data_IF_990941587282
#
_entry.id   IF_990941587282
#
_cell.length_a   1.000
_cell.length_b   1.000
_cell.length_c   1.000
_cell.angle_alpha   90.00
_cell.angle_beta   90.00
_cell.angle_gamma   90.00
#
_symmetry.space_group_name_H-M   'P 1'
#
loop_
_entity.id
_entity.type
_entity.pdbx_description
1 polymer ?
#
# COMPACT_ATOMS: atom_id res chain seq x y z
N UNK A 1 -5.44 19.26 1.35
CA UNK A 1 -4.01 19.03 1.23
C UNK A 1 -4.81 17.12 1.47
N UNK A 2 -4.41 16.01 0.36
CA UNK A 2 -4.04 14.44 0.74
C UNK A 2 -3.61 13.88 0.77
N UNK A 3 -2.49 14.09 0.57
CA UNK A 3 -1.46 13.15 0.12
C UNK A 3 -0.46 12.92 1.42
N UNK A 4 -0.21 11.69 1.11
CA UNK A 4 0.46 11.24 1.77
C UNK A 4 1.77 9.94 1.29
N UNK A 5 3.01 10.71 1.97
CA UNK A 5 4.45 9.84 1.43
C UNK A 5 4.64 9.13 2.92
N UNK A 6 4.83 7.92 2.85
CA UNK A 6 5.57 6.57 4.24
C UNK A 6 6.57 6.10 3.64
N UNK A 7 6.92 6.44 1.97
CA UNK A 7 7.90 5.29 1.53
C UNK A 7 9.36 5.18 1.88
N UNK A 8 9.95 4.23 2.22
CA UNK A 8 11.52 3.65 2.80
C UNK A 8 11.42 3.92 4.33
N UNK A 9 10.29 2.90 4.67
CA UNK A 9 10.35 3.35 6.20
C UNK A 9 9.66 1.73 6.93
N UNK A 10 10.28 1.65 8.04
CA UNK A 10 9.94 0.20 8.43
C UNK A 10 8.58 0.56 9.22
N UNK A 11 7.81 0.41 8.61
CA UNK A 11 5.97 0.23 8.78
C UNK A 11 6.08 -0.91 8.55
N UNK A 12 5.19 -1.97 9.48
CA UNK A 12 5.01 -3.27 9.91
C UNK A 12 3.21 -3.18 9.16
N UNK A 13 2.81 -4.75 9.29
CA UNK A 13 1.23 -4.64 9.21
C UNK A 13 0.60 -4.93 8.29
N UNK A 14 -0.93 -4.09 8.21
CA UNK A 14 -1.66 -4.00 6.86
C UNK A 14 -2.00 -2.86 6.50
N UNK A 15 -2.38 -2.92 5.04
CA UNK A 15 -2.65 -1.32 4.90
C UNK A 15 -4.34 -1.17 4.93
N UNK A 16 -4.56 -0.33 5.75
CA UNK A 16 -5.51 -0.11 6.07
C UNK A 16 -6.83 0.48 5.06
N UNK A 17 -8.00 0.50 5.43
CA UNK A 17 -9.07 0.83 4.07
C UNK A 17 -9.30 2.27 4.06
N UNK A 18 -9.04 2.98 5.25
CA UNK A 18 -8.80 4.42 5.39
C UNK A 18 -8.39 5.07 4.63
N UNK A 19 -6.99 4.59 4.33
CA UNK A 19 -6.39 5.36 3.07
C UNK A 19 -7.18 5.95 2.10
N UNK A 20 -8.18 4.99 1.45
CA UNK A 20 -9.09 5.56 0.64
C UNK A 20 -9.17 7.47 0.32
N UNK A 21 -9.65 7.61 1.19
CA UNK A 21 -9.77 8.82 1.68
C UNK A 21 -8.75 9.80 1.14
N UNK A 22 -7.77 9.52 0.84
CA UNK A 22 -6.28 10.38 0.41
C UNK A 22 -6.52 10.58 -1.62
N UNK A 23 -5.62 11.53 -1.63
CA UNK A 23 -5.74 11.78 -3.07
C UNK A 23 -4.83 11.26 -3.74
N UNK A 24 -3.29 11.07 -2.70
CA UNK A 24 -2.21 10.38 -3.32
C UNK A 24 -1.26 9.98 -2.06
N UNK A 25 -1.04 8.54 -2.20
CA UNK A 25 -0.06 7.77 -1.47
C UNK A 25 1.04 6.98 -1.70
N UNK A 26 2.11 7.07 -0.93
CA UNK A 26 3.01 6.56 -1.28
C UNK A 26 3.68 5.93 -0.11
N UNK A 27 3.65 4.39 0.17
CA UNK A 27 4.19 3.53 0.85
C UNK A 27 4.95 2.57 0.33
N UNK A 28 5.40 2.62 -0.70
CA UNK A 28 6.88 1.86 -1.20
C UNK A 28 7.75 1.60 -0.57
N UNK A 29 8.49 0.35 -0.44
CA UNK A 29 10.34 -0.11 0.71
C UNK A 29 9.66 0.26 1.94
N UNK A 30 8.36 -0.86 2.23
CA UNK A 30 8.22 -0.95 3.60
C UNK A 30 8.16 -2.50 4.16
N UNK A 31 7.84 -2.93 5.10
CA UNK A 31 7.27 -4.25 5.35
C UNK A 31 6.12 -4.60 5.82
N UNK A 32 5.11 -3.99 4.59
CA UNK A 32 3.49 -4.17 4.98
C UNK A 32 3.35 -5.44 4.55
N UNK A 33 2.34 -5.92 4.67
CA UNK A 33 1.52 -7.25 4.51
C UNK A 33 0.21 -7.64 4.49
N UNK A 34 0.03 -8.55 3.90
CA UNK A 34 -1.65 -9.29 3.93
C UNK A 34 -2.45 -8.73 2.02
N UNK A 35 -3.56 -8.81 2.42
CA UNK A 35 -4.21 -8.37 0.89
C UNK A 35 -4.50 -6.80 1.24
N UNK A 36 -4.14 -6.43 0.29
CA UNK A 36 -4.62 -4.83 -0.25
C UNK A 36 -6.28 -4.95 0.04
N UNK A 37 -6.64 -3.54 0.59
CA UNK A 37 -8.22 -3.05 0.36
C UNK A 37 -8.04 -2.90 -0.77
N UNK A 38 -9.46 -2.82 -1.15
CA UNK A 38 -9.90 -1.93 -2.37
C UNK A 38 -9.04 -0.24 -2.90
N UNK A 39 -8.53 -0.28 -3.75
CA UNK A 39 -7.81 1.30 -3.53
C UNK A 39 -8.04 1.71 -4.80
N UNK A 40 -7.59 3.03 -4.89
CA UNK A 40 -7.40 3.42 -6.21
C UNK A 40 -5.87 4.09 -6.76
N UNK A 41 -5.29 3.76 -6.13
CA UNK A 41 -3.68 4.21 -5.80
C UNK A 41 -2.70 2.87 -6.89
N UNK A 42 -2.16 3.29 -7.77
CA UNK A 42 -1.03 2.47 -8.88
C UNK A 42 0.06 1.34 -7.84
N UNK A 43 0.09 0.35 -8.49
CA UNK A 43 0.83 -0.76 -7.87
C UNK A 43 2.49 -0.24 -7.35
N UNK A 44 3.09 0.66 -7.42
CA UNK A 44 3.98 1.63 -7.82
C UNK A 44 3.92 2.26 -5.87
N UNK A 45 2.87 3.00 -5.31
CA UNK A 45 2.32 3.11 -4.33
C UNK A 45 2.97 2.02 -3.20
N UNK A 46 2.82 0.85 -3.60
CA UNK A 46 2.92 -0.36 -2.90
C UNK A 46 4.52 -1.32 -2.69
N UNK A 47 5.03 -0.93 -4.41
CA UNK A 47 6.40 -1.47 -4.60
C UNK A 47 7.62 -1.52 -3.48
N UNK A 48 7.66 -2.69 -3.29
CA UNK A 48 8.90 -3.34 -2.24
C UNK A 48 8.44 -3.57 -1.06
N UNK A 49 6.96 -4.24 -0.94
CA UNK A 49 6.37 -4.68 -0.02
C UNK A 49 5.83 -6.30 -0.23
N UNK A 50 7.35 -7.00 -0.06
CA UNK A 50 6.67 -8.51 -0.41
C UNK A 50 5.93 -8.96 -0.34
N UNK A 51 5.04 -9.09 0.97
CA UNK A 51 4.03 -9.68 1.85
C UNK A 51 2.63 -9.20 0.98
N UNK A 52 2.85 -7.88 0.43
CA UNK A 52 1.04 -7.32 -0.53
C UNK A 52 1.06 -8.62 -1.24
N UNK A 53 -0.19 -8.62 -1.54
CA UNK A 53 -1.45 -9.08 -2.51
C UNK A 53 -2.90 -8.51 -2.98
N UNK A 54 -3.46 -8.85 -3.65
CA UNK A 54 -4.43 -8.23 -4.32
C UNK A 54 -4.57 -6.75 -4.91
N UNK A 55 -5.35 -6.52 -5.67
CA UNK A 55 -5.56 -5.66 -7.01
C UNK A 55 -5.10 -4.46 -6.36
N UNK A 56 -3.76 -3.22 -6.67
CA UNK A 56 -3.26 -3.81 -8.07
C UNK A 56 -1.98 -4.31 -8.24
N UNK A 57 -1.92 -5.31 -6.56
CA UNK A 57 -0.87 -6.55 -7.44
C UNK A 57 -1.06 -7.50 -7.95
N UNK A 58 -0.08 -8.77 -7.48
CA UNK A 58 -1.05 -9.76 -8.08
C UNK A 58 -1.47 -10.73 -6.99
N UNK A 59 -2.76 -11.35 -7.21
CA UNK A 59 -3.33 -12.04 -6.82
C UNK A 59 -3.11 -13.06 -5.25
N UNK A 60 -3.72 -12.69 -4.04
CA UNK A 60 -3.01 -13.58 -2.93
C UNK A 60 -3.21 -15.43 -3.52
N UNK A 61 -2.21 -15.79 -2.74
CA UNK A 61 -2.19 -17.56 -3.23
C UNK A 61 -3.60 -18.34 -2.34
#
# INVERSE_FOLDING_TARGET
MKDLDLSRNSIYGGVPSSVAGLRNLNVSWNHLCGRLPPTKFPASSFEGNKCLCGSPLQPCK
#
